data_IF_441402065656
#
_entry.id   IF_441402065656
#
_cell.length_a   1.000
_cell.length_b   1.000
_cell.length_c   1.000
_cell.angle_alpha   90.00
_cell.angle_beta   90.00
_cell.angle_gamma   90.00
#
_symmetry.space_group_name_H-M   'P 1'
#
loop_
_entity.id
_entity.type
_entity.pdbx_description
1 polymer ?
#
# COMPACT_ATOMS: atom_id res chain seq x y z
N UNK A 1 -5.82 -16.65 -8.71
CA UNK A 1 -6.68 -15.62 -10.33
C UNK A 1 -8.17 -15.24 -9.64
N UNK A 2 -8.39 -15.88 -8.96
CA UNK A 2 -9.98 -14.82 -8.15
C UNK A 2 -10.03 -13.99 -7.27
N UNK A 3 -8.77 -13.89 -6.06
CA UNK A 3 -8.40 -12.80 -5.56
C UNK A 3 -8.15 -11.51 -6.42
N UNK A 4 -6.97 -11.52 -7.04
CA UNK A 4 -7.28 -10.46 -8.06
C UNK A 4 -7.91 -9.61 -8.69
N UNK A 5 -9.40 -10.42 -9.19
CA UNK A 5 -10.39 -10.44 -9.78
C UNK A 5 -11.59 -9.93 -8.75
N UNK A 6 -11.12 -10.21 -7.07
CA UNK A 6 -11.69 -9.96 -5.70
C UNK A 6 -11.46 -8.42 -5.16
N UNK A 7 -10.28 -8.05 -5.21
CA UNK A 7 -9.89 -6.55 -5.30
C UNK A 7 -10.32 -5.93 -6.80
N UNK A 8 -10.13 -5.86 -8.05
CA UNK A 8 -10.73 -5.48 -9.37
C UNK A 8 -11.86 -5.24 -9.14
N UNK A 9 -13.09 -6.29 -8.60
CA UNK A 9 -14.61 -6.76 -8.62
C UNK A 9 -14.90 -5.30 -6.78
N UNK A 10 -14.19 -5.52 -5.95
CA UNK A 10 -14.31 -4.53 -4.49
C UNK A 10 -13.74 -2.90 -5.34
N UNK A 11 -13.05 -2.79 -6.50
CA UNK A 11 -12.73 -1.52 -7.41
C UNK A 11 -13.96 -1.37 -8.29
N UNK A 12 -14.73 -2.58 -8.78
CA UNK A 12 -15.43 -2.41 -10.01
C UNK A 12 -16.72 -2.49 -9.56
N UNK A 13 -17.01 -2.48 -7.78
CA UNK A 13 -18.05 -3.07 -7.09
C UNK A 13 -18.60 -2.00 -6.66
N UNK A 14 -17.45 -0.46 -6.48
CA UNK A 14 -18.03 0.68 -6.03
C UNK A 14 -19.11 1.34 -7.28
N UNK A 15 -20.46 1.78 -6.71
CA UNK A 15 -21.09 1.81 -7.44
C UNK A 15 -20.62 3.56 -8.24
N UNK A 16 -21.09 3.99 -9.24
CA UNK A 16 -20.75 4.92 -9.96
C UNK A 16 -20.84 6.54 -9.34
N UNK A 17 -21.60 6.80 -7.95
CA UNK A 17 -21.55 7.35 -6.96
C UNK A 17 -20.41 7.54 -6.42
N UNK A 18 -20.14 6.15 -5.71
CA UNK A 18 -18.79 6.03 -4.65
C UNK A 18 -17.84 6.38 -5.45
N UNK A 19 -17.53 5.61 -7.02
CA UNK A 19 -16.37 6.56 -7.35
C UNK A 19 -16.54 7.67 -7.97
N UNK A 20 -17.62 8.24 -7.94
CA UNK A 20 -17.33 10.04 -8.17
C UNK A 20 -17.11 10.54 -7.02
N UNK A 21 -17.99 10.05 -5.51
CA UNK A 21 -17.39 10.93 -4.13
C UNK A 21 -15.81 10.48 -4.16
N UNK A 22 -15.50 9.02 -4.14
CA UNK A 22 -13.82 9.10 -3.68
C UNK A 22 -13.29 10.24 -4.62
N UNK A 23 -13.49 10.15 -6.25
CA UNK A 23 -12.74 11.14 -7.40
C UNK A 23 -13.00 13.06 -6.98
N UNK A 24 -14.13 12.80 -6.15
CA UNK A 24 -14.33 14.57 -5.97
C UNK A 24 -13.53 14.78 -4.34
N UNK A 25 -13.89 14.14 -3.40
CA UNK A 25 -12.54 14.09 -2.36
C UNK A 25 -11.17 13.87 -2.56
N UNK A 26 -10.25 13.29 -3.66
CA UNK A 26 -9.12 13.27 -4.50
C UNK A 26 -8.76 14.28 -4.95
N UNK A 27 -9.86 15.18 -5.74
CA UNK A 27 -10.08 15.85 -6.46
C UNK A 27 -10.18 17.36 -4.88
N UNK A 28 -11.09 17.31 -3.88
CA UNK A 28 -10.28 18.24 -2.75
C UNK A 28 -9.33 18.35 -2.12
N UNK A 29 -8.75 16.71 -2.07
CA UNK A 29 -7.23 16.89 -1.78
C UNK A 29 -6.70 17.54 -2.63
N UNK A 30 -6.43 17.49 -4.10
CA UNK A 30 -5.65 17.79 -4.85
C UNK A 30 -5.83 19.57 -5.37
N UNK A 31 -7.11 20.02 -4.97
CA UNK A 31 -7.31 21.38 -4.86
C UNK A 31 -7.04 22.03 -4.30
N UNK A 32 -6.33 21.64 -3.13
CA UNK A 32 -5.86 22.51 -1.87
C UNK A 32 -7.01 23.16 -0.86
N UNK A 33 -7.89 22.48 -0.84
CA UNK A 33 -9.49 22.64 -0.24
C UNK A 33 -9.36 21.76 1.31
N UNK A 34 -8.25 20.87 1.14
CA UNK A 34 -7.57 20.14 2.54
C UNK A 34 -6.31 20.91 3.09
N UNK A 35 -6.10 22.14 2.90
CA UNK A 35 -5.39 22.69 3.34
C UNK A 35 -4.53 22.21 4.45
N UNK A 36 -3.35 21.62 4.11
CA UNK A 36 -2.60 20.88 5.17
C UNK A 36 -3.52 19.50 5.40
N UNK A 37 -2.43 18.64 4.65
CA UNK A 37 -1.98 17.06 5.61
C UNK A 37 -1.04 17.75 7.00
N UNK A 38 -1.69 18.84 7.81
CA UNK A 38 -0.79 19.15 9.11
C UNK A 38 -0.18 17.76 9.62
N UNK A 39 0.48 17.71 10.57
CA UNK A 39 1.70 16.98 11.08
C UNK A 39 0.72 15.95 12.62
N UNK A 40 -0.88 15.88 11.96
CA UNK A 40 -1.80 15.90 13.38
C UNK A 40 -2.82 14.71 12.81
N UNK A 41 -2.50 13.88 11.63
CA UNK A 41 -3.50 12.64 11.79
C UNK A 41 -2.55 11.44 12.44
N UNK A 42 -3.05 10.91 13.41
CA UNK A 42 -1.97 10.24 13.96
C UNK A 42 -2.05 8.88 13.51
N UNK A 43 -2.90 8.88 12.77
CA UNK A 43 -3.15 7.41 11.60
C UNK A 43 -1.78 7.30 10.67
N UNK A 44 -1.76 8.75 9.97
CA UNK A 44 -0.36 8.70 8.89
C UNK A 44 0.81 8.93 9.99
N UNK A 45 1.05 9.02 10.55
CA UNK A 45 2.39 8.96 11.83
C UNK A 45 2.44 7.40 12.21
N UNK A 46 1.22 6.58 12.38
CA UNK A 46 1.28 5.06 12.64
C UNK A 46 1.41 4.44 11.15
N UNK A 47 1.08 4.95 10.40
CA UNK A 47 1.57 4.70 9.13
C UNK A 47 3.16 4.89 8.57
N UNK A 48 3.76 5.92 8.98
CA UNK A 48 5.03 6.38 8.63
C UNK A 48 5.90 5.36 9.79
N UNK A 49 5.50 4.99 10.90
CA UNK A 49 6.13 4.37 12.19
C UNK A 49 6.69 3.29 11.89
N UNK A 50 5.59 2.35 11.43
CA UNK A 50 5.32 1.24 10.56
C UNK A 50 6.77 0.92 9.51
N UNK A 51 6.53 1.76 8.40
CA UNK A 51 7.57 1.98 7.44
C UNK A 51 9.06 2.39 8.07
N UNK A 52 8.89 2.89 8.66
CA UNK A 52 10.59 3.43 9.82
C UNK A 52 11.19 1.55 10.41
N UNK A 53 9.93 1.05 11.02
CA UNK A 53 10.84 -0.06 11.74
C UNK A 53 11.10 -0.81 10.35
N UNK A 54 10.08 -1.17 9.42
CA UNK A 54 10.22 -1.75 8.12
C UNK A 54 11.88 -1.44 7.50
N UNK A 55 12.17 -0.28 7.18
CA UNK A 55 13.42 -0.23 6.44
C UNK A 55 14.45 -0.11 7.15
N UNK A 56 14.55 -0.42 8.52
CA UNK A 56 15.83 -0.27 9.26
C UNK A 56 15.79 -2.04 9.33
N UNK A 57 17.44 -2.38 9.05
CA UNK A 57 18.16 -3.46 9.15
C UNK A 57 18.19 -3.86 10.80
N UNK A 58 18.17 -3.05 11.65
CA UNK A 58 18.41 -3.16 13.03
C UNK A 58 16.96 -3.82 13.31
N UNK A 59 15.82 -3.61 12.79
CA UNK A 59 14.76 -4.07 13.60
C UNK A 59 14.03 -5.18 12.56
N UNK A 60 14.25 -4.98 11.11
CA UNK A 60 13.60 -6.05 9.98
C UNK A 60 14.84 -6.35 9.28
N UNK A 61 15.24 -7.67 9.32
CA UNK A 61 16.63 -8.47 8.89
C UNK A 61 16.11 -8.45 7.30
N UNK A 62 15.37 -7.94 6.92
CA UNK A 62 15.07 -8.65 5.40
C UNK A 62 14.95 -7.57 4.33
N UNK A 63 16.43 -7.36 3.41
CA UNK A 63 16.78 -6.73 2.69
C UNK A 63 15.79 -6.00 1.83
N UNK A 64 15.15 -6.97 0.90
CA UNK A 64 14.05 -6.56 0.07
C UNK A 64 13.11 -6.02 0.58
N UNK A 65 12.43 -5.93 1.62
CA UNK A 65 11.77 -5.00 2.90
C UNK A 65 12.03 -3.95 2.81
N UNK A 66 12.98 -3.72 3.64
CA UNK A 66 14.01 -2.43 4.04
C UNK A 66 14.53 -1.98 2.54
N UNK A 67 14.51 -2.34 1.66
CA UNK A 67 14.74 -1.94 0.02
C UNK A 67 13.39 -1.06 -0.48
N UNK A 68 12.08 -1.88 -0.42
CA UNK A 68 10.91 -1.26 -1.10
C UNK A 68 9.79 -0.54 0.11
N UNK A 69 10.48 -0.04 1.12
CA UNK A 69 9.93 0.83 2.01
C UNK A 69 10.50 1.95 2.20
N UNK A 70 12.23 2.06 1.65
CA UNK A 70 12.97 3.24 1.69
C UNK A 70 12.61 3.72 0.81
N UNK A 71 12.33 3.20 -0.12
CA UNK A 71 11.41 3.92 -1.79
C UNK A 71 10.24 4.62 -1.15
N UNK A 72 9.29 4.21 -0.28
CA UNK A 72 8.26 4.83 0.32
C UNK A 72 8.30 5.98 1.38
N UNK A 73 9.65 6.00 2.32
CA UNK A 73 9.92 6.84 3.04
C UNK A 73 10.69 8.53 2.24
N UNK A 74 11.22 7.96 1.03
CA UNK A 74 12.17 9.06 0.17
C UNK A 74 11.05 9.73 -0.88
N UNK A 75 9.58 8.95 -1.35
CA UNK A 75 8.53 9.83 -1.72
C UNK A 75 7.76 10.24 -0.64
N UNK A 76 7.78 9.94 0.66
CA UNK A 76 6.97 11.02 1.74
C UNK A 76 8.39 12.57 1.92
N UNK A 77 9.17 12.06 2.41
CA UNK A 77 10.21 13.21 2.35
C UNK A 77 10.19 14.09 1.41
N UNK A 78 10.21 13.94 -0.17
CA UNK A 78 10.19 14.49 -1.15
C UNK A 78 8.63 14.99 -1.35
N UNK A 79 7.66 15.04 -0.60
CA UNK A 79 6.32 15.47 -0.79
C UNK A 79 5.78 14.89 -1.82
N UNK A 80 6.53 14.25 -2.60
CA UNK A 80 5.42 13.14 -3.89
C UNK A 80 4.15 11.99 -3.60
N UNK A 81 3.84 12.03 -2.44
CA UNK A 81 2.74 11.00 -1.68
C UNK A 81 1.36 12.41 -1.20
N UNK A 82 0.07 12.00 -1.61
CA UNK A 82 -1.02 12.20 -0.67
C UNK A 82 -1.37 11.11 -0.24
N UNK A 83 -1.85 11.51 1.44
CA UNK A 83 -2.21 10.57 2.06
C UNK A 83 -4.07 11.02 2.49
N UNK A 84 -4.66 9.65 2.15
CA UNK A 84 -6.46 10.63 2.64
C UNK A 84 -6.77 9.20 2.99
N UNK A 85 -8.04 9.71 4.21
CA UNK A 85 -8.75 8.89 5.02
C UNK A 85 -10.69 8.97 4.73
N UNK A 86 -10.96 7.62 4.21
CA UNK A 86 -12.53 8.34 4.10
C UNK A 86 -13.46 7.06 3.97
N UNK A 87 -14.44 7.34 4.98
CA UNK A 87 -15.87 5.96 5.05
C UNK A 87 -15.97 5.51 3.96
N UNK A 88 -15.70 6.19 2.58
CA UNK A 88 -16.42 5.40 1.33
C UNK A 88 -15.66 4.99 0.82
N UNK A 89 -13.90 4.54 1.16
CA UNK A 89 -12.70 3.56 0.72
C UNK A 89 -13.48 2.53 1.36
N UNK A 90 -13.24 1.23 0.96
CA UNK A 90 -13.77 -0.02 1.85
C UNK A 90 -12.30 -0.67 1.71
N UNK A 91 -11.25 -0.31 1.51
CA UNK A 91 -10.05 -1.12 1.36
C UNK A 91 -8.78 -0.01 1.17
N UNK A 92 -7.58 -0.07 1.68
CA UNK A 92 -6.49 0.79 1.08
C UNK A 92 -6.59 0.41 -0.27
N UNK A 93 -6.19 1.82 -1.04
CA UNK A 93 -6.29 2.21 -2.21
C UNK A 93 -4.84 3.00 -2.88
N UNK A 94 -4.07 2.47 -3.81
CA UNK A 94 -2.86 3.62 -4.36
C UNK A 94 -3.14 3.72 -5.47
N UNK A 95 -3.13 5.18 -6.39
CA UNK A 95 -3.45 5.53 -7.39
C UNK A 95 -2.48 6.65 -7.58
N UNK A 96 -1.67 6.52 -9.16
CA UNK A 96 -1.51 7.68 -9.49
C UNK A 96 -2.59 8.71 -9.70
N UNK A 97 -2.47 10.01 -9.53
CA UNK A 97 -3.08 11.06 -10.00
C UNK A 97 -2.26 12.13 -10.52
N UNK A 98 -2.63 12.75 -11.76
CA UNK A 98 -2.04 13.23 -12.60
C UNK A 98 -2.04 14.79 -12.24
N UNK A 99 -1.39 15.83 -11.57
CA UNK A 99 -1.46 17.51 -11.14
C UNK A 99 -1.94 18.17 -12.40
N UNK A 100 -1.81 19.61 -12.00
CA UNK A 100 -2.09 20.70 -12.96
C UNK A 100 -0.93 21.00 -13.75
N UNK A 101 0.51 20.97 -12.80
CA UNK A 101 1.71 21.12 -13.35
C UNK A 101 2.64 19.85 -13.66
N UNK A 102 1.56 19.40 -14.59
CA UNK A 102 2.06 18.10 -14.97
C UNK A 102 2.59 16.98 -14.66
N UNK A 103 3.03 17.04 -13.30
CA UNK A 103 3.97 15.80 -12.40
C UNK A 103 2.54 14.89 -11.54
N UNK A 104 3.02 13.52 -11.90
CA UNK A 104 1.77 12.42 -11.45
C UNK A 104 2.25 12.69 -9.68
N UNK A 105 1.37 12.47 -9.09
CA UNK A 105 1.53 12.19 -7.43
C UNK A 105 1.07 11.00 -7.36
N UNK A 106 1.91 10.17 -6.16
CA UNK A 106 1.00 8.67 -5.88
C UNK A 106 0.16 9.27 -4.60
N UNK A 107 -1.20 8.62 -4.91
CA UNK A 107 -2.25 9.01 -4.19
C UNK A 107 -2.67 7.70 -3.32
N UNK A 108 -2.38 7.97 -1.66
CA UNK A 108 -2.94 6.67 -0.85
C UNK A 108 -4.26 7.08 -0.54
N UNK A 109 -5.47 6.19 -0.46
CA UNK A 109 -6.62 6.34 0.35
C UNK A 109 -6.65 5.24 1.25
N UNK A 110 -7.57 5.58 2.30
CA UNK A 110 -7.26 3.93 3.17
C UNK A 110 -8.97 4.64 4.06
N UNK A 111 -9.38 3.06 4.38
CA UNK A 111 -10.95 3.83 5.13
C UNK A 111 -10.79 3.82 6.75
N UNK A 112 -11.50 4.81 6.78
CA UNK A 112 -11.80 5.52 8.28
C UNK A 112 -11.32 4.58 9.49
N UNK A 113 -11.80 3.29 9.28
CA UNK A 113 -11.38 2.21 10.42
C UNK A 113 -10.01 1.84 10.46
N UNK A 114 -9.38 2.50 9.27
CA UNK A 114 -8.04 1.77 9.17
C UNK A 114 -6.93 2.14 10.78
N UNK A 115 -6.66 2.71 11.46
CA UNK A 115 -6.06 3.53 12.53
C UNK A 115 -6.52 2.12 13.64
N UNK A 116 -7.43 1.79 13.66
CA UNK A 116 -7.77 0.99 14.94
C UNK A 116 -7.58 -0.88 14.32
N UNK A 117 -7.65 -0.99 12.70
CA UNK A 117 -6.97 -2.18 12.66
C UNK A 117 -5.23 -2.42 12.04
N UNK A 118 -4.81 -0.92 12.43
CA UNK A 118 -3.27 -1.10 12.79
C UNK A 118 -2.74 -1.40 13.91
N UNK A 119 -4.00 -0.92 15.17
CA UNK A 119 -3.62 -1.36 16.50
C UNK A 119 -4.61 -2.79 16.75
N UNK A 120 -5.42 -3.44 16.49
CA UNK A 120 -5.57 -4.45 16.61
C UNK A 120 -5.64 -5.77 15.63
N UNK A 121 -5.03 -5.58 14.73
CA UNK A 121 -4.08 -6.78 13.63
C UNK A 121 -2.83 -5.81 12.80
N UNK A 122 -2.11 -5.79 13.72
CA UNK A 122 -0.57 -5.16 13.47
C UNK A 122 0.14 -5.73 12.41
N UNK A 123 -0.25 -6.95 12.56
CA UNK A 123 1.08 -8.32 11.26
C UNK A 123 0.17 -7.81 9.93
N UNK A 124 -1.61 -8.20 10.03
CA UNK A 124 -1.61 -7.99 8.64
C UNK A 124 -1.53 -6.39 7.66
N UNK A 125 -0.90 -5.44 8.59
CA UNK A 125 -1.29 -3.97 8.38
C UNK A 125 0.03 -3.37 8.08
N UNK A 126 1.23 -4.28 8.79
CA UNK A 126 2.56 -4.46 8.19
C UNK A 126 2.25 -4.91 6.54
N UNK A 127 1.93 -5.71 6.27
CA UNK A 127 1.58 -6.51 5.08
C UNK A 127 1.26 -5.17 4.09
N UNK A 128 0.03 -4.27 4.53
CA UNK A 128 -0.56 -3.16 4.05
C UNK A 128 0.50 -2.44 3.51
N UNK A 129 1.17 -1.67 4.63
CA UNK A 129 2.55 -1.17 4.42
C UNK A 129 3.27 -1.88 3.46
N UNK A 130 3.54 -2.85 2.99
CA UNK A 130 5.08 -3.37 2.45
C UNK A 130 4.20 -3.39 0.73
N UNK A 131 3.03 -3.85 0.75
CA UNK A 131 2.19 -3.62 -0.69
C UNK A 131 2.51 -1.96 -1.00
N UNK A 132 1.86 -1.06 -0.48
CA UNK A 132 2.01 0.34 -0.53
C UNK A 132 3.11 0.65 -0.72
N UNK A 133 4.21 0.23 -0.47
CA UNK A 133 5.75 0.52 -0.58
C UNK A 133 6.23 0.02 -1.82
N UNK A 134 5.68 -1.15 -2.54
CA UNK A 134 5.95 -1.62 -3.60
C UNK A 134 5.22 -0.90 -4.90
N UNK A 135 4.21 -0.21 -4.56
CA UNK A 135 3.83 0.71 -5.82
C UNK A 135 4.27 1.98 -5.80
N UNK A 136 4.86 2.33 -4.58
CA UNK A 136 5.80 3.63 -4.30
C UNK A 136 7.31 3.40 -4.73
N UNK A 137 8.06 2.23 -4.90
CA UNK A 137 9.13 1.78 -5.66
C UNK A 137 8.35 1.89 -7.33
N UNK A 138 7.30 1.14 -7.90
CA UNK A 138 6.98 1.04 -8.98
C UNK A 138 6.83 2.25 -9.58
N UNK A 139 6.38 3.55 -9.07
CA UNK A 139 6.18 5.12 -9.20
C UNK A 139 7.36 5.62 -9.16
N UNK A 140 8.47 5.21 -8.37
CA UNK A 140 9.69 6.06 -8.52
C UNK A 140 10.22 5.81 -9.73
N UNK A 141 10.39 4.32 -9.98
CA UNK A 141 11.12 4.42 -11.43
C UNK A 141 10.29 4.52 -12.48
N UNK A 142 9.41 5.17 -12.44
CA UNK A 142 8.35 5.67 -13.92
C UNK A 142 7.43 4.20 -14.29
N UNK A 143 7.27 3.29 -13.66
CA UNK A 143 6.63 2.32 -14.24
C UNK A 143 5.01 3.05 -13.88
N UNK A 144 4.66 2.42 -15.38
CA UNK A 144 3.03 2.85 -15.57
C UNK A 144 2.67 1.48 -14.85
N UNK A 145 1.95 1.83 -13.66
CA UNK A 145 0.54 1.37 -12.95
C UNK A 145 -0.44 0.79 -13.59
N UNK A 146 -0.79 1.14 -14.25
CA UNK A 146 -2.09 1.35 -15.19
C UNK A 146 -1.70 -0.16 -16.42
N UNK A 147 -0.75 -0.30 -17.21
CA UNK A 147 -0.21 -0.65 -18.00
C UNK A 147 0.46 -1.82 -17.44
N UNK A 148 0.92 -1.65 -16.71
CA UNK A 148 1.51 -2.75 -15.84
C UNK A 148 0.44 -3.36 -14.27
N UNK A 149 -0.50 -3.26 -14.65
CA UNK A 149 -1.34 -3.31 -13.38
C UNK A 149 -1.42 -4.42 -12.99
N UNK A 150 -0.90 -5.92 -13.57
CA UNK A 150 -0.76 -7.44 -13.35
C UNK A 150 0.40 -7.24 -12.90
N UNK A 151 1.61 -7.38 -13.51
CA UNK A 151 2.99 -7.32 -12.88
C UNK A 151 2.98 -6.36 -11.52
N UNK A 152 2.53 -5.33 -11.33
CA UNK A 152 3.17 -4.42 -9.84
C UNK A 152 2.19 -4.53 -9.55
N UNK A 153 0.99 -5.36 -9.05
CA UNK A 153 0.26 -5.81 -8.08
C UNK A 153 1.05 -7.30 -7.51
N UNK A 154 1.24 -8.22 -8.75
CA UNK A 154 1.90 -9.00 -8.13
C UNK A 154 3.22 -9.21 -7.83
N UNK A 155 4.47 -7.91 -8.05
CA UNK A 155 5.31 -7.27 -7.41
C UNK A 155 4.78 -7.18 -5.78
N UNK A 156 3.70 -6.69 -5.60
CA UNK A 156 3.61 -6.19 -4.47
C UNK A 156 2.70 -7.14 -3.36
N UNK A 157 2.03 -8.00 -4.35
CA UNK A 157 2.02 -9.37 -3.08
C UNK A 157 3.28 -10.43 -2.75
N UNK A 158 3.72 -10.46 -4.20
CA UNK A 158 5.49 -11.07 -3.40
C UNK A 158 5.85 -10.80 -2.24
N UNK A 159 5.98 -9.25 -2.16
CA UNK A 159 6.78 -8.37 -0.85
C UNK A 159 5.87 -8.81 0.06
N UNK A 160 4.52 -8.80 0.21
CA UNK A 160 3.70 -9.09 1.26
C UNK A 160 3.85 -10.51 1.43
N UNK A 161 4.06 -11.23 0.81
CA UNK A 161 4.40 -12.89 1.03
C UNK A 161 5.69 -12.97 1.56
N UNK A 162 6.44 -12.39 1.49
CA UNK A 162 7.94 -12.17 1.79
C UNK A 162 7.82 -12.00 3.45
N UNK A 163 7.39 -10.67 3.35
CA UNK A 163 7.41 -9.86 4.87
C UNK A 163 6.32 -11.08 5.74
N UNK A 164 5.18 -11.90 5.62
CA UNK A 164 4.81 -13.09 6.25
C UNK A 164 5.37 -14.09 6.02
N UNK A 165 6.60 -14.44 5.51
CA UNK A 165 7.70 -15.15 5.67
C UNK A 165 8.48 -15.50 6.32
N UNK A 166 8.75 -13.99 6.93
CA UNK A 166 10.01 -13.24 8.01
C UNK A 166 8.88 -13.65 9.12
N UNK A 167 7.39 -12.86 9.09
CA UNK A 167 6.98 -13.25 10.73
C UNK A 167 7.07 -14.87 10.92
N UNK A 168 6.56 -15.48 10.02
CA UNK A 168 6.20 -17.20 10.76
C UNK A 168 7.53 -17.54 11.21
N UNK A 169 8.85 -17.50 10.58
CA UNK A 169 10.19 -17.48 11.34
C UNK A 169 10.20 -16.95 12.53
N UNK A 170 10.08 -15.74 12.72
CA UNK A 170 10.34 -15.15 13.68
C UNK A 170 9.09 -15.27 15.53
N UNK A 171 8.10 -15.07 14.69
CA UNK A 171 7.31 -15.34 15.75
C UNK A 171 6.05 -17.07 15.73
N UNK A 172 6.09 -17.54 17.05
CA UNK A 172 5.54 -18.59 17.46
C UNK A 172 3.56 -18.89 16.51
N UNK A 173 3.24 -18.07 16.11
CA UNK A 173 2.09 -18.15 15.82
C UNK A 173 1.71 -16.94 15.11
N UNK A 174 1.52 -16.80 13.98
CA UNK A 174 0.66 -15.79 12.69
C UNK A 174 -0.43 -16.29 12.51
N UNK A 175 -1.80 -15.84 12.35
CA UNK A 175 -3.16 -15.65 12.21
C UNK A 175 -3.31 -14.69 10.80
N UNK A 176 -3.19 -15.50 9.65
CA UNK A 176 -3.38 -15.23 8.50
C UNK A 176 -4.96 -15.45 8.29
N UNK A 177 -5.26 -14.08 7.57
CA UNK A 177 -6.51 -13.91 7.05
C UNK A 177 -6.68 -14.82 5.61
N UNK A 178 -7.61 -15.04 4.88
CA UNK A 178 -8.21 -15.64 3.57
C UNK A 178 -6.91 -15.17 2.16
N UNK A 179 -7.21 -13.63 2.16
CA UNK A 179 -6.44 -12.93 1.18
C UNK A 179 -4.89 -13.66 1.18
N UNK A 180 -4.28 -12.92 2.24
CA UNK A 180 -3.33 -13.64 2.71
C UNK A 180 -2.74 -15.13 2.22
N UNK A 181 -3.18 -16.23 3.16
CA UNK A 181 -3.27 -17.41 2.71
C UNK A 181 -2.90 -17.79 1.29
N UNK A 182 -4.15 -17.03 0.73
CA UNK A 182 -4.39 -17.42 -0.94
C UNK A 182 -2.81 -16.48 -1.95
N UNK A 183 -2.38 -15.39 -1.08
CA UNK A 183 -0.95 -14.84 -1.80
C UNK A 183 0.04 -16.19 -1.30
N UNK A 184 0.04 -16.58 -0.22
CA UNK A 184 0.99 -17.59 0.39
C UNK A 184 1.26 -18.55 -0.35
N UNK A 185 -0.24 -18.88 -0.90
CA UNK A 185 -0.46 -20.13 -1.80
C UNK A 185 0.38 -19.79 -3.23
N UNK A 186 0.43 -18.48 -4.14
CA UNK A 186 0.59 -18.12 -4.78
C UNK A 186 2.41 -17.76 -5.34
N UNK A 187 2.35 -17.34 -4.32
CA UNK A 187 3.84 -16.75 -3.77
C UNK A 187 5.02 -17.21 -2.98
N UNK A 188 4.64 -18.65 -2.43
CA UNK A 188 5.61 -19.41 -1.69
C UNK A 188 6.80 -18.62 -1.42
N UNK A 189 7.21 -18.52 -2.06
CA UNK A 189 8.72 -18.04 -1.98
C UNK A 189 8.83 -16.41 -1.67
N UNK A 190 7.68 -15.60 -1.75
CA UNK A 190 8.03 -14.40 -1.71
C UNK A 190 8.06 -13.88 -3.36
N UNK A 191 9.35 -12.65 -3.11
CA UNK A 191 9.50 -12.17 -4.59
C UNK A 191 10.16 -12.70 -5.20
N UNK A 192 11.00 -14.13 -5.10
CA UNK A 192 11.48 -14.80 -5.77
C UNK A 192 10.54 -15.97 -6.49
N UNK A 193 9.27 -16.15 -5.73
CA UNK A 193 8.15 -16.46 -6.73
C UNK A 193 7.81 -16.20 -7.98
N UNK A 194 8.44 -14.87 -7.89
CA UNK A 194 7.21 -13.61 -8.90
C UNK A 194 8.30 -13.30 -9.93
N UNK A 195 7.82 -14.05 -11.72
CA UNK A 195 8.61 -13.44 -12.54
C UNK A 195 8.15 -11.80 -12.89
N UNK A 196 8.61 -10.71 -11.77
CA UNK A 196 8.10 -9.69 -11.93
C UNK A 196 9.36 -8.52 -11.67
N UNK A 197 10.33 -8.94 -12.35
CA UNK A 197 11.41 -8.24 -11.25
C UNK A 197 11.45 -7.12 -12.19
N UNK A 198 11.99 -5.96 -11.39
CA UNK A 198 12.18 -4.09 -12.32
C UNK A 198 13.22 -4.17 -13.14
#
# INVERSE_FOLDING_TARGET
>A
MQICKDRKKAIESLSQDQVKKITNEMKGIIRGKITNVSSTNSVFQEFIDVAIVLSKDKFFKNKNINNVTSALLDLIENKKIYFGISDHVPNVIVAIVPQKDGNPYLTIMAPSNWPSLLRDDPDYQMGTVVYISSHCKDFANGIDLKEESEKSQNRAMSYEVELINYLKEKKKEIKLNEYQEEICKKFPNGHSSCDCHY
#
